data_IF_507358116428
#
_entry.id   IF_507358116428
#
_cell.length_a   1.000
_cell.length_b   1.000
_cell.length_c   1.000
_cell.angle_alpha   90.00
_cell.angle_beta   90.00
_cell.angle_gamma   90.00
#
_symmetry.space_group_name_H-M   'P 1'
#
loop_
_entity.id
_entity.type
_entity.pdbx_description
1 polymer ?
#
# COMPACT_ATOMS: atom_id res chain seq x y z
N UNK A 1 -2.87 -22.44 0.38
CA UNK A 1 -3.84 -21.32 0.18
C UNK A 1 -3.19 -20.29 1.26
N UNK A 2 -3.35 -18.94 0.35
CA UNK A 2 -3.12 -17.41 0.77
C UNK A 2 -4.07 -16.54 0.54
N UNK A 3 -5.20 -16.73 1.84
CA UNK A 3 -5.86 -15.28 1.93
C UNK A 3 -5.33 -14.16 1.40
N UNK A 4 -6.17 -12.85 1.08
CA UNK A 4 -5.38 -11.86 0.84
C UNK A 4 -5.04 -10.99 2.27
N UNK A 5 -4.06 -9.95 1.95
CA UNK A 5 -3.64 -9.77 4.00
C UNK A 5 -4.84 -8.92 4.55
N UNK A 6 -4.72 -9.15 6.01
CA UNK A 6 -5.64 -8.82 6.67
C UNK A 6 -5.33 -7.68 7.45
N UNK A 7 -6.09 -6.21 7.47
CA UNK A 7 -5.81 -5.23 8.25
C UNK A 7 -5.45 -5.17 9.52
N UNK A 8 -4.34 -4.90 9.91
CA UNK A 8 -4.08 -5.24 11.71
C UNK A 8 -5.69 -4.30 12.07
N UNK A 9 -6.27 -3.65 12.09
CA UNK A 9 -7.30 -2.82 12.39
C UNK A 9 -8.72 -3.81 12.03
N UNK A 10 -8.29 -5.16 11.51
CA UNK A 10 -10.21 -5.54 11.61
C UNK A 10 -10.38 -6.28 13.06
N UNK A 11 -11.85 -5.44 12.76
CA UNK A 11 -12.35 -5.98 13.80
C UNK A 11 -13.07 -7.37 13.79
N UNK A 12 -13.21 -7.74 15.09
CA UNK A 12 -13.43 -9.10 15.44
C UNK A 12 -14.82 -9.47 14.39
N UNK A 13 -14.75 -10.59 14.02
CA UNK A 13 -15.75 -11.48 13.11
C UNK A 13 -16.20 -10.54 11.63
N UNK A 14 -14.39 -10.02 11.41
CA UNK A 14 -13.82 -9.41 10.00
C UNK A 14 -13.95 -11.07 9.15
N UNK A 15 -14.46 -11.10 7.97
CA UNK A 15 -14.15 -12.30 6.92
C UNK A 15 -12.50 -12.26 6.58
N UNK A 16 -12.02 -13.89 6.58
CA UNK A 16 -10.92 -13.95 6.38
C UNK A 16 -10.60 -14.61 5.02
N UNK A 17 -11.68 -15.77 4.99
CA UNK A 17 -11.26 -16.31 4.11
C UNK A 17 -12.55 -17.42 4.14
N UNK A 18 -12.70 -18.50 2.84
CA UNK A 18 -13.73 -19.22 2.62
C UNK A 18 -13.19 -20.59 2.09
N UNK A 19 -13.03 -21.63 3.22
CA UNK A 19 -12.60 -23.37 2.40
C UNK A 19 -13.77 -23.76 1.97
N UNK A 20 -13.77 -23.93 1.00
CA UNK A 20 -15.01 -25.18 0.55
C UNK A 20 -14.38 -26.17 -0.15
N UNK A 21 -15.12 -27.11 -0.14
CA UNK A 21 -14.78 -28.44 -0.88
C UNK A 21 -15.94 -28.33 -2.33
N UNK A 22 -15.19 -29.44 -3.32
CA UNK A 22 -16.25 -29.89 -3.89
C UNK A 22 -16.52 -31.05 -3.73
N UNK A 23 -17.77 -30.89 -3.29
CA UNK A 23 -17.88 -32.82 -2.68
C UNK A 23 -19.41 -32.74 -2.33
N UNK A 24 -20.07 -33.58 -2.65
CA UNK A 24 -21.71 -34.40 -2.87
C UNK A 24 -22.44 -34.45 -1.39
N UNK A 25 -21.76 -34.34 -0.24
CA UNK A 25 -21.98 -34.89 0.95
C UNK A 25 -22.40 -33.44 1.87
N UNK A 26 -22.37 -33.64 3.16
CA UNK A 26 -22.47 -32.52 3.63
C UNK A 26 -21.07 -32.95 4.77
N UNK A 27 -20.42 -31.90 4.63
CA UNK A 27 -18.87 -31.88 5.50
C UNK A 27 -18.80 -30.95 6.90
N UNK A 28 -18.14 -31.15 7.84
CA UNK A 28 -17.98 -30.23 8.49
C UNK A 28 -16.43 -30.04 8.70
N UNK A 29 -16.46 -28.51 8.52
CA UNK A 29 -14.86 -28.12 9.12
C UNK A 29 -14.61 -27.64 10.33
N UNK A 30 -13.20 -27.70 10.62
CA UNK A 30 -12.28 -27.49 11.56
C UNK A 30 -10.88 -26.90 11.58
N UNK A 31 -10.57 -26.13 12.57
CA UNK A 31 -9.08 -26.15 12.18
C UNK A 31 -8.24 -26.99 13.73
N UNK A 32 -7.52 -27.70 12.89
CA UNK A 32 -7.16 -29.07 13.58
C UNK A 32 -5.41 -29.06 13.68
N UNK A 33 -4.56 -28.16 13.50
CA UNK A 33 -2.95 -27.60 14.00
C UNK A 33 -3.05 -26.61 13.48
N UNK A 34 -1.74 -26.00 13.23
CA UNK A 34 -1.16 -24.58 13.25
C UNK A 34 0.60 -24.50 13.23
N UNK A 35 0.76 -23.43 13.20
CA UNK A 35 2.67 -23.90 13.15
C UNK A 35 3.18 -22.84 14.77
N UNK A 36 4.39 -22.74 15.02
CA UNK A 36 5.20 -22.55 15.87
C UNK A 36 4.97 -21.53 17.15
N UNK A 37 3.91 -20.89 16.83
CA UNK A 37 3.36 -19.92 17.39
C UNK A 37 2.07 -19.93 18.69
N UNK A 38 2.52 -21.23 18.90
CA UNK A 38 1.58 -22.30 20.24
C UNK A 38 0.06 -21.63 20.32
N UNK A 39 -0.27 -21.83 19.32
CA UNK A 39 -2.24 -21.68 19.68
C UNK A 39 -2.58 -20.51 19.28
N UNK A 40 -1.80 -19.47 19.07
CA UNK A 40 -1.96 -18.14 18.97
C UNK A 40 -3.48 -18.03 17.83
N UNK A 41 -3.22 -18.94 17.09
CA UNK A 41 -4.05 -19.38 15.77
C UNK A 41 -5.88 -19.40 16.40
N UNK A 42 -6.29 -20.28 17.50
CA UNK A 42 -7.35 -20.59 18.09
C UNK A 42 -7.98 -19.56 19.10
N UNK A 43 -6.57 -18.60 19.20
CA UNK A 43 -7.65 -17.26 20.08
C UNK A 43 -7.98 -15.99 19.04
N UNK A 44 -7.04 -16.27 17.96
CA UNK A 44 -7.46 -14.87 16.76
C UNK A 44 -8.08 -15.59 15.71
N UNK A 45 -8.46 -16.96 15.65
CA UNK A 45 -9.32 -17.20 14.10
C UNK A 45 -10.64 -18.24 14.57
N UNK A 46 -11.35 -18.32 14.29
CA UNK A 46 -12.63 -19.50 14.12
C UNK A 46 -13.21 -19.60 12.77
N UNK A 47 -13.73 -20.93 12.66
CA UNK A 47 -14.13 -21.45 11.49
C UNK A 47 -15.78 -21.68 11.95
N UNK A 48 -16.56 -21.09 10.64
CA UNK A 48 -17.98 -21.83 10.67
C UNK A 48 -17.79 -23.20 10.35
N UNK A 49 -18.40 -24.13 11.10
CA UNK A 49 -18.45 -25.43 11.05
C UNK A 49 -19.14 -26.16 9.57
N UNK A 50 -19.93 -25.07 9.10
CA UNK A 50 -21.19 -25.70 8.13
C UNK A 50 -20.95 -24.94 6.90
N UNK A 51 -20.03 -23.71 6.85
CA UNK A 51 -19.98 -22.65 5.63
C UNK A 51 -18.45 -23.11 4.70
N UNK A 52 -17.66 -23.43 6.26
CA UNK A 52 -16.35 -23.34 6.12
C UNK A 52 -15.81 -21.87 5.91
N UNK A 53 -16.55 -20.91 6.35
CA UNK A 53 -15.76 -19.26 6.62
C UNK A 53 -15.06 -18.94 7.41
N UNK A 54 -13.86 -18.57 7.46
CA UNK A 54 -13.15 -18.23 8.65
C UNK A 54 -13.15 -16.26 8.91
N UNK A 55 -13.47 -16.42 10.02
CA UNK A 55 -12.93 -15.23 11.06
C UNK A 55 -12.61 -15.33 11.78
N UNK A 56 -11.75 -13.29 12.37
CA UNK A 56 -10.98 -13.41 13.70
C UNK A 56 -12.20 -12.99 14.87
N UNK A 57 -11.31 -13.17 16.09
CA UNK A 57 -12.33 -13.07 17.24
C UNK A 57 -11.84 -12.44 17.80
N UNK A 58 -10.73 -11.40 17.70
CA UNK A 58 -10.29 -10.42 18.13
C UNK A 58 -9.47 -9.63 17.62
N UNK A 59 -9.12 -8.32 17.49
CA UNK A 59 -8.17 -7.38 17.17
C UNK A 59 -6.94 -8.51 16.39
N UNK A 60 -6.10 -7.61 15.90
CA UNK A 60 -4.57 -8.29 15.78
C UNK A 60 -4.12 -7.28 16.13
N UNK A 61 -2.68 -7.78 15.89
CA UNK A 61 -1.29 -6.89 15.84
C UNK A 61 -0.22 -7.46 15.02
N UNK A 62 0.54 -6.89 13.86
CA UNK A 62 1.04 -7.28 13.12
C UNK A 62 2.45 -8.04 14.11
N UNK A 63 3.26 -8.04 14.88
CA UNK A 63 3.81 -8.44 15.42
C UNK A 63 3.97 -10.23 15.70
N UNK A 64 2.60 -10.60 15.72
CA UNK A 64 2.04 -11.93 16.35
C UNK A 64 2.21 -12.57 14.54
N UNK A 65 2.11 -12.09 13.64
CA UNK A 65 2.32 -12.74 11.63
C UNK A 65 3.43 -12.81 11.09
N UNK A 66 3.49 -13.72 10.14
CA UNK A 66 2.49 -14.37 9.60
C UNK A 66 2.06 -15.33 10.80
N UNK A 67 0.82 -16.19 10.55
CA UNK A 67 0.42 -17.40 11.01
C UNK A 67 -0.37 -18.18 10.19
N UNK A 68 0.14 -19.57 10.23
CA UNK A 68 -0.48 -20.29 9.44
C UNK A 68 -0.89 -21.73 10.48
N UNK A 69 -2.17 -22.18 9.71
CA UNK A 69 -2.77 -23.42 10.31
C UNK A 69 -3.58 -24.32 9.14
N UNK A 70 -3.84 -25.56 9.74
CA UNK A 70 -4.31 -26.54 8.59
C UNK A 70 -5.76 -26.56 8.89
N UNK A 71 -6.81 -26.36 8.22
CA UNK A 71 -7.97 -26.53 8.00
C UNK A 71 -8.26 -27.80 7.31
N UNK A 72 -9.35 -28.86 7.96
CA UNK A 72 -9.87 -30.15 8.07
C UNK A 72 -11.63 -30.71 7.45
N UNK A 73 -11.92 -30.62 6.62
CA UNK A 73 -13.20 -30.87 6.17
C UNK A 73 -13.26 -32.95 6.41
N UNK A 74 -14.28 -32.50 7.08
CA UNK A 74 -14.42 -33.98 7.62
C UNK A 74 -15.85 -34.36 7.23
N UNK A 75 -16.25 -35.42 6.74
CA UNK A 75 -16.99 -36.05 5.95
C UNK A 75 -18.58 -36.42 7.17
N UNK A 76 -19.35 -35.61 7.10
CA UNK A 76 -20.51 -36.23 8.33
C UNK A 76 -21.05 -37.47 8.29
N UNK A 77 -20.57 -38.55 7.06
CA UNK A 77 -21.17 -40.17 6.92
C UNK A 77 -20.19 -40.70 8.01
N UNK A 78 -18.72 -40.11 8.59
CA UNK A 78 -18.14 -40.68 9.40
C UNK A 78 -17.24 -42.04 8.81
N UNK A 79 -16.89 -41.72 7.33
CA UNK A 79 -16.28 -43.18 6.80
C UNK A 79 -14.41 -42.53 6.84
N UNK A 80 -14.47 -41.84 7.66
CA UNK A 80 -12.79 -40.90 7.77
C UNK A 80 -12.24 -40.24 6.90
N UNK A 81 -12.95 -40.09 5.96
CA UNK A 81 -12.35 -39.03 4.50
C UNK A 81 -12.14 -37.83 5.40
N UNK A 82 -11.20 -37.14 5.33
CA UNK A 82 -10.72 -35.78 5.61
C UNK A 82 -9.77 -35.57 4.70
N UNK A 83 -9.80 -34.85 4.23
CA UNK A 83 -8.98 -33.95 3.79
C UNK A 83 -8.17 -32.39 3.94
N UNK A 84 -7.66 -32.53 4.30
CA UNK A 84 -6.51 -30.81 5.15
C UNK A 84 -6.04 -29.64 4.06
N UNK A 85 -6.21 -28.61 4.24
CA UNK A 85 -5.33 -27.52 3.36
C UNK A 85 -4.61 -26.57 4.47
N UNK A 86 -3.89 -26.09 4.43
CA UNK A 86 -2.84 -25.13 4.92
C UNK A 86 -3.44 -23.61 4.32
N UNK A 87 -3.88 -23.11 5.31
CA UNK A 87 -3.82 -21.70 5.52
C UNK A 87 -2.92 -20.71 6.29
N UNK A 88 -2.47 -19.54 5.40
CA UNK A 88 -1.49 -18.80 5.86
C UNK A 88 -2.02 -17.61 5.76
N UNK A 89 -2.03 -16.82 7.21
CA UNK A 89 -2.73 -15.65 7.40
C UNK A 89 -1.65 -14.29 7.69
N UNK A 90 -1.54 -13.51 6.71
CA UNK A 90 -0.50 -12.55 6.92
C UNK A 90 -1.22 -11.50 7.47
N UNK A 91 -0.91 -10.58 8.43
CA UNK A 91 -1.53 -9.21 8.91
C UNK A 91 -0.77 -7.83 8.72
N UNK A 92 -1.10 -7.04 8.04
CA UNK A 92 -0.65 -5.86 7.49
C UNK A 92 -0.88 -4.46 8.65
N UNK A 93 0.32 -3.86 8.80
CA UNK A 93 -0.04 -2.73 9.01
C UNK A 93 -0.74 -1.58 8.22
N UNK A 94 -1.99 -0.64 8.87
CA UNK A 94 -3.01 0.17 7.41
C UNK A 94 -2.09 1.21 7.30
N UNK A 95 -1.60 1.90 5.73
CA UNK A 95 -1.25 3.21 5.63
C UNK A 95 -2.27 4.10 6.24
N UNK A 96 -2.07 4.86 7.41
CA UNK A 96 -2.33 5.78 7.92
C UNK A 96 -2.72 7.77 7.53
N UNK A 97 -1.76 7.71 7.22
CA UNK A 97 -1.08 9.21 7.02
C UNK A 97 -0.91 9.71 5.18
N UNK A 98 -1.50 10.37 4.83
CA UNK A 98 -0.67 10.64 3.17
C UNK A 98 0.70 11.31 3.46
N UNK A 99 1.79 11.61 2.37
CA UNK A 99 2.43 12.04 2.79
C UNK A 99 2.22 13.36 2.43
N UNK A 100 2.86 14.52 3.35
CA UNK A 100 2.92 15.65 3.39
C UNK A 100 3.93 16.55 2.87
N UNK A 101 3.17 17.33 2.03
CA UNK A 101 4.83 18.83 1.67
C UNK A 101 4.99 19.77 2.21
N UNK A 102 6.30 20.29 2.78
CA UNK A 102 6.44 21.35 3.95
C UNK A 102 5.53 22.62 3.42
N UNK A 103 5.33 23.12 1.74
CA UNK A 103 4.37 23.91 1.47
C UNK A 103 3.48 23.38 0.31
N UNK A 104 2.34 23.89 0.10
CA UNK A 104 1.44 23.59 -0.80
C UNK A 104 1.78 24.17 -2.64
N UNK A 105 2.31 25.26 -1.94
CA UNK A 105 2.82 25.81 -3.33
C UNK A 105 4.45 26.80 -3.10
N UNK A 106 5.58 26.09 -4.51
CA UNK A 106 6.72 27.03 -4.40
C UNK A 106 6.60 27.55 -5.62
N UNK A 107 7.46 29.00 -5.36
CA UNK A 107 7.55 30.19 -6.50
C UNK A 107 9.21 29.50 -6.54
N UNK A 108 9.24 29.46 -7.96
CA UNK A 108 10.73 29.36 -7.90
C UNK A 108 10.99 30.62 -9.58
N UNK A 109 12.47 30.85 -9.45
CA UNK A 109 13.27 31.75 -11.11
C UNK A 109 13.76 30.90 -11.58
N UNK A 110 13.81 31.01 -12.75
CA UNK A 110 14.49 30.12 -13.95
C UNK A 110 15.54 31.22 -15.19
N UNK A 111 16.70 31.71 -14.93
CA UNK A 111 16.95 32.51 -15.93
C UNK A 111 17.20 31.70 -16.83
N UNK A 112 16.66 32.75 -17.86
CA UNK A 112 16.42 31.93 -19.24
C UNK A 112 18.15 31.88 -19.92
N UNK A 113 18.38 30.62 -20.92
CA UNK A 113 19.58 30.18 -21.85
C UNK A 113 20.58 29.24 -20.26
N UNK A 114 19.71 29.08 -19.35
CA UNK A 114 20.24 28.11 -18.25
C UNK A 114 19.85 26.72 -19.04
N UNK A 115 21.49 26.00 -18.98
CA UNK A 115 21.54 24.66 -19.76
C UNK A 115 20.31 23.65 -19.20
N UNK A 116 20.04 23.02 -20.28
CA UNK A 116 18.76 21.76 -20.01
C UNK A 116 19.70 21.18 -18.75
N UNK A 117 18.43 20.02 -17.90
CA UNK A 117 19.10 19.41 -16.79
C UNK A 117 19.41 20.36 -15.94
N UNK A 118 19.08 21.76 -15.79
CA UNK A 118 19.11 22.78 -14.51
C UNK A 118 18.15 22.12 -13.52
N UNK A 119 19.12 22.29 -12.06
CA UNK A 119 17.83 22.07 -11.34
C UNK A 119 17.38 23.06 -10.97
N UNK A 120 15.64 23.28 -10.54
CA UNK A 120 15.32 24.16 -10.30
C UNK A 120 15.00 24.21 -8.61
N UNK A 121 14.41 23.04 -7.91
CA UNK A 121 14.05 23.19 -6.63
C UNK A 121 14.18 21.61 -6.08
N UNK A 122 14.32 21.20 -5.22
CA UNK A 122 14.41 20.35 -4.50
C UNK A 122 13.30 20.06 -3.49
N UNK A 123 11.95 19.45 -3.70
CA UNK A 123 10.61 19.20 -3.16
C UNK A 123 10.86 17.89 -1.83
N UNK A 124 10.58 18.28 -1.01
CA UNK A 124 10.61 17.46 0.11
C UNK A 124 9.01 17.07 1.06
N UNK A 125 8.59 15.88 0.84
CA UNK A 125 7.71 15.27 2.04
C UNK A 125 7.88 14.68 2.56
N UNK A 126 6.95 14.40 3.83
CA UNK A 126 6.97 13.90 5.12
C UNK A 126 6.09 12.87 4.78
N UNK A 127 5.74 11.43 5.31
CA UNK A 127 5.08 10.80 6.30
C UNK A 127 5.18 10.26 7.12
N UNK A 128 4.46 9.58 8.00
CA UNK A 128 4.13 10.01 9.69
C UNK A 128 4.31 8.51 9.52
N UNK A 129 3.62 7.22 8.66
CA UNK A 129 4.01 5.63 8.73
C UNK A 129 5.52 5.61 8.74
N UNK A 130 5.30 4.20 9.35
CA UNK A 130 6.74 3.88 9.37
C UNK A 130 6.85 2.81 8.07
N UNK A 131 8.37 2.27 7.37
CA UNK A 131 8.61 1.52 6.59
C UNK A 131 7.95 1.52 5.08
N UNK A 132 7.62 0.80 4.48
CA UNK A 132 6.91 0.93 3.36
C UNK A 132 5.53 1.63 3.24
N UNK A 133 4.90 2.43 4.33
CA UNK A 133 3.23 3.09 4.42
C UNK A 133 4.10 4.03 4.26
N UNK A 134 5.11 4.66 5.07
CA UNK A 134 6.06 5.87 4.83
C UNK A 134 6.95 6.19 3.68
N UNK A 135 7.53 5.15 2.72
CA UNK A 135 8.26 5.07 1.74
C UNK A 135 7.67 6.23 0.62
N UNK A 136 8.51 7.21 0.44
CA UNK A 136 8.20 8.18 -0.50
C UNK A 136 8.90 7.91 -1.86
N UNK A 137 7.77 8.07 -3.51
CA UNK A 137 8.06 8.28 -4.59
C UNK A 137 7.38 9.67 -4.86
N UNK A 138 8.56 9.98 -5.89
CA UNK A 138 7.92 11.43 -6.40
C UNK A 138 7.61 11.57 -7.92
N UNK A 139 6.55 12.68 -8.69
CA UNK A 139 6.01 12.72 -9.44
C UNK A 139 5.32 13.54 -10.02
N UNK A 140 5.60 13.93 -11.61
CA UNK A 140 4.74 15.03 -11.52
C UNK A 140 2.96 14.79 -12.24
N UNK A 141 1.90 15.01 -11.84
CA UNK A 141 0.88 14.74 -12.31
C UNK A 141 0.33 16.05 -13.13
N UNK A 142 1.10 17.12 -13.24
CA UNK A 142 0.18 17.72 -14.59
C UNK A 142 1.29 19.37 -14.87
N UNK A 143 1.70 19.83 -15.72
CA UNK A 143 2.67 20.50 -16.53
C UNK A 143 3.47 20.14 -17.50
N UNK A 144 3.92 20.97 -18.22
CA UNK A 144 4.65 20.33 -19.27
C UNK A 144 5.82 19.73 -19.33
N UNK A 145 5.47 18.53 -18.99
CA UNK A 145 6.53 16.97 -19.24
C UNK A 145 7.83 16.74 -19.89
N UNK A 146 7.49 17.17 -21.56
CA UNK A 146 8.49 17.58 -22.02
C UNK A 146 9.57 18.60 -22.05
N UNK A 147 9.51 20.00 -21.21
CA UNK A 147 9.57 20.80 -20.39
C UNK A 147 10.86 20.21 -18.94
N UNK A 148 9.86 19.88 -17.72
CA UNK A 148 9.55 19.24 -16.77
C UNK A 148 10.47 17.89 -16.57
N UNK A 149 11.12 17.66 -15.12
CA UNK A 149 11.35 16.18 -14.61
C UNK A 149 11.59 15.76 -13.65
N UNK A 150 10.81 15.40 -12.58
CA UNK A 150 11.34 15.27 -11.24
C UNK A 150 12.06 13.91 -11.20
N UNK A 151 12.93 13.58 -10.21
CA UNK A 151 13.53 12.67 -9.77
C UNK A 151 12.92 12.05 -8.73
N UNK A 152 12.37 10.83 -9.19
CA UNK A 152 11.44 9.86 -8.36
C UNK A 152 11.89 9.42 -6.83
N UNK A 153 13.42 9.51 -6.51
CA UNK A 153 14.02 9.38 -5.82
C UNK A 153 14.11 10.25 -4.69
N UNK A 154 14.61 11.43 -5.02
CA UNK A 154 15.07 12.47 -4.31
C UNK A 154 14.43 13.78 -4.45
N UNK A 155 13.12 13.85 -4.88
CA UNK A 155 12.27 14.88 -5.43
C UNK A 155 12.63 16.58 -5.78
N UNK A 156 13.74 16.17 -6.83
CA UNK A 156 14.51 17.07 -7.41
C UNK A 156 13.75 17.46 -8.58
N UNK A 157 13.55 18.56 -8.63
CA UNK A 157 12.87 19.08 -10.15
C UNK A 157 13.84 19.81 -10.97
N UNK A 158 13.49 19.62 -12.42
CA UNK A 158 14.82 19.73 -13.36
C UNK A 158 13.99 20.62 -14.89
N UNK A 159 14.46 21.44 -15.59
CA UNK A 159 14.30 21.78 -16.77
C UNK A 159 14.90 20.73 -17.20
N UNK A 160 14.47 20.24 -18.71
CA UNK A 160 14.92 19.48 -19.40
C UNK A 160 15.31 20.37 -21.16
N UNK A 161 15.12 21.32 -20.77
CA UNK A 161 15.34 22.33 -21.97
C UNK A 161 15.87 23.87 -21.62
N UNK A 162 16.98 24.19 -22.60
CA UNK A 162 17.04 26.10 -22.04
C UNK A 162 15.55 26.72 -22.75
N UNK A 163 15.24 27.67 -22.02
CA UNK A 163 14.52 28.78 -22.29
C UNK A 163 14.64 29.78 -22.76
N UNK A 164 13.98 30.32 -23.48
CA UNK A 164 14.08 31.35 -24.38
C UNK A 164 12.89 32.20 -23.72
N UNK A 165 12.97 33.57 -23.09
CA UNK A 165 12.25 34.35 -22.62
C UNK A 165 11.03 35.19 -24.10
N UNK A 166 11.65 35.61 -24.79
CA UNK A 166 11.22 36.35 -25.94
C UNK A 166 10.40 35.00 -26.54
N UNK A 167 10.46 34.02 -26.28
CA UNK A 167 10.00 33.48 -27.73
C UNK A 167 8.32 31.87 -26.58
N UNK A 168 8.75 32.03 -25.38
CA UNK A 168 8.23 30.85 -24.91
C UNK A 168 7.25 31.96 -23.52
N UNK A 169 6.85 30.87 -23.16
CA UNK A 169 5.71 31.42 -21.78
C UNK A 169 6.53 31.26 -20.58
N UNK A 170 6.32 33.09 -20.24
CA UNK A 170 7.37 33.19 -18.87
C UNK A 170 7.02 32.31 -17.44
N UNK A 171 5.43 31.82 -17.28
CA UNK A 171 5.23 31.15 -15.93
C UNK A 171 4.67 29.67 -16.58
N UNK A 172 5.34 28.71 -15.74
CA UNK A 172 4.59 27.00 -15.87
C UNK A 172 4.24 27.16 -14.72
N UNK A 173 3.37 26.32 -14.63
CA UNK A 173 2.63 26.12 -12.97
C UNK A 173 2.72 24.28 -13.41
N UNK A 174 3.53 23.45 -12.42
CA UNK A 174 3.58 21.82 -12.29
C UNK A 174 3.11 21.30 -10.56
N UNK A 175 2.29 20.22 -11.26
CA UNK A 175 1.70 20.03 -10.07
C UNK A 175 2.83 18.58 -9.48
N UNK A 176 2.88 18.15 -8.64
CA UNK A 176 3.46 17.28 -8.28
C UNK A 176 2.76 16.60 -7.48
N UNK A 177 3.28 15.28 -7.32
CA UNK A 177 2.81 14.77 -6.02
C UNK A 177 4.23 13.87 -5.52
N UNK A 178 4.07 13.73 -3.88
CA UNK A 178 5.03 12.53 -3.41
C UNK A 178 3.56 11.26 -3.08
N UNK A 179 4.32 10.02 -3.12
CA UNK A 179 3.00 8.93 -2.92
C UNK A 179 3.85 7.67 -2.27
N UNK A 180 3.24 6.95 -1.47
CA UNK A 180 3.71 6.27 -0.34
C UNK A 180 3.91 5.44 -1.21
N UNK A 181 4.18 4.23 -0.58
CA UNK A 181 4.17 2.42 -0.60
C UNK A 181 2.72 1.27 -0.22
N UNK A 182 2.31 2.14 0.66
CA UNK A 182 1.16 1.62 1.83
C UNK A 182 0.53 0.75 1.07
N UNK A 183 0.02 0.11 2.21
CA UNK A 183 -1.27 -1.23 1.88
C UNK A 183 -2.38 -0.85 2.86
N UNK A 184 -3.59 -1.27 2.62
CA UNK A 184 -3.92 -1.27 1.40
C UNK A 184 -4.17 -0.43 0.07
N UNK A 185 -4.26 0.69 0.69
CA UNK A 185 -3.97 1.92 -0.39
C UNK A 185 -2.70 2.42 0.16
N UNK A 186 -2.34 2.97 -1.30
CA UNK A 186 -0.90 4.46 -1.31
C UNK A 186 -1.79 5.00 -1.12
N UNK A 187 -1.07 6.50 -0.66
CA UNK A 187 -1.63 7.57 -0.53
C UNK A 187 -1.07 8.76 -1.03
N UNK A 188 -0.84 10.14 -1.57
CA UNK A 188 -0.67 10.98 -1.85
C UNK A 188 -0.94 12.31 -1.49
N UNK A 189 0.30 12.66 -1.52
CA UNK A 189 0.38 14.30 -0.86
C UNK A 189 0.73 15.24 -2.72
N UNK A 190 0.54 16.55 -2.64
CA UNK A 190 0.62 17.34 -3.56
C UNK A 190 0.83 18.62 -3.02
N UNK A 191 2.00 19.27 -4.37
CA UNK A 191 2.59 20.28 -4.17
C UNK A 191 2.18 21.40 -5.67
N UNK A 192 2.04 22.43 -5.95
CA UNK A 192 2.03 23.02 -6.62
C UNK A 192 3.64 23.75 -6.79
N UNK A 193 4.18 23.76 -7.87
CA UNK A 193 5.70 24.27 -8.39
C UNK A 193 5.67 25.45 -9.61
N UNK A 194 5.39 26.92 -9.86
CA UNK A 194 5.31 28.05 -9.93
C UNK A 194 7.16 28.17 -10.64
N UNK A 195 6.85 28.14 -12.10
CA UNK A 195 8.43 28.28 -12.14
C UNK A 195 8.49 29.56 -13.06
N UNK A 196 8.98 30.42 -12.64
CA UNK A 196 9.24 32.05 -13.68
C UNK A 196 10.12 32.02 -14.06
N UNK A 197 10.28 31.88 -15.40
CA UNK A 197 11.23 32.32 -16.61
C UNK A 197 11.61 33.83 -16.44
N UNK A 198 13.18 33.96 -16.37
CA UNK A 198 13.62 35.19 -16.19
C UNK A 198 14.83 35.79 -17.15
N UNK A 199 14.66 36.80 -17.84
CA UNK A 199 15.34 37.59 -18.63
C UNK A 199 17.15 38.20 -17.75
#
# INVERSE_FOLDING_TARGET
YQPAPLSEKALPDTFVVQISVLYKVPVIYSIVSGDVNGKLWKRVFYIDPSTGIIRTRKNLTVEHFPVSFNVQATDSSNHGIHNQVSVSVEVIDENNFPPVFSSSLVEEKLEENSPATTQIVQLKAQDNDAGRNGFLTYGILSGDRLKFRIDEATGILYSTVSFDYEEEATEYQIVVYAEDDGIPEKKRGYCTVVVKIID
#
